data_IF_171492179006
#
_entry.id   IF_171492179006
#
_cell.length_a   1.000
_cell.length_b   1.000
_cell.length_c   1.000
_cell.angle_alpha   90.00
_cell.angle_beta   90.00
_cell.angle_gamma   90.00
#
_symmetry.space_group_name_H-M   'P 1'
#
loop_
_entity.id
_entity.type
_entity.pdbx_description
1 polymer ?
#
# COMPACT_ATOMS: atom_id res chain seq x y z
N UNK A 1 9.77 -14.37 5.87
CA UNK A 1 8.35 -14.90 6.04
C UNK A 1 7.39 -13.75 6.16
N UNK A 2 5.45 -13.41 5.33
CA UNK A 2 4.76 -12.95 5.53
C UNK A 2 4.07 -13.74 6.64
N UNK A 3 3.73 -13.13 7.73
CA UNK A 3 2.99 -14.14 8.94
C UNK A 3 1.56 -15.17 8.13
N UNK A 4 2.03 -16.02 8.65
CA UNK A 4 0.79 -16.97 8.32
C UNK A 4 -0.69 -16.97 9.01
N UNK A 5 -1.93 -16.88 7.92
CA UNK A 5 -1.52 -17.46 6.39
C UNK A 5 -1.27 -16.16 5.40
N UNK A 6 -0.19 -17.02 4.60
CA UNK A 6 1.05 -16.24 3.70
C UNK A 6 0.32 -15.65 2.82
N UNK A 7 -0.64 -14.68 3.00
CA UNK A 7 -0.88 -13.50 1.84
C UNK A 7 0.23 -12.35 1.32
N UNK A 8 0.37 -12.11 0.29
CA UNK A 8 0.81 -11.11 -0.20
C UNK A 8 0.40 -10.47 -1.23
N UNK A 9 0.32 -9.31 -1.34
CA UNK A 9 -0.20 -8.48 -2.88
C UNK A 9 1.27 -7.64 -2.63
N UNK A 10 1.60 -7.71 -4.11
CA UNK A 10 2.28 -7.56 -5.18
C UNK A 10 1.81 -6.38 -6.03
N UNK A 11 2.15 -4.89 -5.86
CA UNK A 11 1.92 -4.25 -6.92
C UNK A 11 2.80 -3.25 -8.10
N UNK A 12 3.01 -3.49 -9.48
CA UNK A 12 4.13 -3.34 -9.86
C UNK A 12 3.58 -1.37 -10.84
N UNK A 13 3.98 -0.75 -10.77
CA UNK A 13 4.12 0.28 -11.10
C UNK A 13 5.06 0.78 -12.15
N UNK A 14 4.90 1.15 -13.24
CA UNK A 14 6.10 1.70 -14.31
C UNK A 14 6.03 2.77 -14.57
N UNK A 15 6.84 3.65 -14.98
CA UNK A 15 6.91 5.08 -15.65
C UNK A 15 7.32 5.07 -16.70
N UNK A 16 7.13 5.31 -18.15
CA UNK A 16 7.81 5.76 -19.23
C UNK A 16 8.89 7.12 -19.09
N UNK A 17 8.10 7.82 -18.25
CA UNK A 17 9.59 8.97 -18.19
C UNK A 17 10.44 9.17 -17.21
N UNK A 18 11.59 9.60 -17.08
CA UNK A 18 12.03 9.95 -16.24
C UNK A 18 11.64 10.25 -14.89
N UNK A 19 12.00 10.44 -13.41
CA UNK A 19 11.60 11.37 -12.56
C UNK A 19 12.06 12.24 -12.32
N UNK A 20 11.34 13.50 -11.97
CA UNK A 20 12.08 14.65 -12.02
C UNK A 20 12.82 15.20 -11.32
N UNK A 21 14.07 15.46 -11.24
CA UNK A 21 15.03 15.69 -9.99
C UNK A 21 14.42 16.75 -9.01
N UNK A 22 14.28 16.57 -8.08
CA UNK A 22 13.88 17.79 -6.47
C UNK A 22 12.87 17.23 -6.43
N UNK A 23 11.83 16.55 -7.15
CA UNK A 23 10.35 16.11 -6.69
C UNK A 23 10.15 15.58 -5.57
N UNK A 24 9.58 15.40 -4.90
CA UNK A 24 8.92 14.61 -3.87
C UNK A 24 8.80 13.37 -4.37
N UNK A 25 8.60 12.68 -5.67
CA UNK A 25 8.72 11.45 -5.26
C UNK A 25 9.96 11.38 -5.76
N UNK A 26 11.12 11.76 -5.96
CA UNK A 26 12.79 11.88 -6.30
C UNK A 26 13.44 11.38 -4.83
N UNK A 27 12.85 12.73 -3.93
CA UNK A 27 13.69 12.91 -2.57
C UNK A 27 12.88 11.51 -1.92
N UNK A 28 11.58 10.84 -1.99
CA UNK A 28 10.91 9.93 -1.38
C UNK A 28 11.71 8.40 -2.31
N UNK A 29 12.43 8.28 -3.20
CA UNK A 29 12.89 7.23 -4.01
C UNK A 29 14.26 7.10 -3.58
N UNK A 30 15.04 8.26 -3.50
CA UNK A 30 16.37 8.12 -3.61
C UNK A 30 17.11 8.82 -2.05
N UNK A 31 15.58 9.29 -0.88
CA UNK A 31 16.19 9.30 0.64
C UNK A 31 16.09 8.46 1.40
N UNK A 32 16.43 8.75 2.67
CA UNK A 32 16.42 8.15 4.43
C UNK A 32 15.09 6.98 3.85
N UNK A 33 15.12 5.61 4.74
CA UNK A 33 13.81 5.30 5.26
C UNK A 33 13.25 5.57 6.05
N UNK A 34 13.77 6.64 6.55
CA UNK A 34 13.14 7.43 8.10
C UNK A 34 12.46 8.49 7.34
N UNK A 35 12.64 9.29 5.76
CA UNK A 35 12.07 9.79 5.38
C UNK A 35 10.91 8.97 4.62
N UNK A 36 11.08 7.73 4.05
CA UNK A 36 9.99 7.45 3.50
C UNK A 36 9.03 6.92 4.49
N UNK A 37 9.16 6.46 5.86
CA UNK A 37 8.12 5.81 6.87
C UNK A 37 7.25 7.10 7.52
N UNK A 38 8.21 8.34 7.28
CA UNK A 38 7.68 9.46 7.46
C UNK A 38 6.47 9.86 6.70
N UNK A 39 6.44 9.90 5.47
CA UNK A 39 5.96 9.68 4.07
C UNK A 39 5.40 9.02 3.21
N UNK A 40 5.10 7.23 3.34
CA UNK A 40 4.33 6.74 2.56
C UNK A 40 2.67 6.30 3.53
N UNK A 41 1.97 6.95 2.71
CA UNK A 41 0.68 7.07 3.05
C UNK A 41 0.13 5.84 2.34
N UNK A 42 -1.08 5.45 3.27
CA UNK A 42 -1.97 4.44 2.47
C UNK A 42 -3.84 4.99 2.68
N UNK A 43 -4.58 5.40 1.27
CA UNK A 43 -5.89 6.12 1.55
C UNK A 43 -6.83 4.48 0.91
N UNK A 44 -7.18 3.80 2.42
CA UNK A 44 -8.55 2.88 1.59
C UNK A 44 -10.09 3.15 1.27
N UNK A 45 -10.45 2.94 0.68
CA UNK A 45 -12.26 3.00 0.92
C UNK A 45 -12.80 1.91 0.28
N UNK A 46 -13.25 1.39 1.06
CA UNK A 46 -14.39 0.80 0.63
C UNK A 46 -15.60 0.69 -0.16
N UNK A 47 -15.60 0.42 -1.33
CA UNK A 47 -16.77 0.86 -2.34
C UNK A 47 -18.10 0.06 -2.13
N UNK A 48 -18.20 -1.51 -1.94
CA UNK A 48 -18.74 -2.31 -1.61
C UNK A 48 -18.14 -3.38 -0.58
N UNK A 49 -19.32 -3.90 0.12
CA UNK A 49 -18.82 -4.45 1.36
C UNK A 49 -19.59 -4.87 2.71
N UNK A 50 -19.49 -5.67 3.32
CA UNK A 50 -20.34 -5.66 4.66
C UNK A 50 -20.28 -4.38 5.69
N UNK A 51 -20.83 -3.55 6.18
CA UNK A 51 -20.74 -2.51 7.01
C UNK A 51 -19.54 -2.49 8.28
N UNK A 52 -19.59 -3.01 8.80
CA UNK A 52 -18.85 -3.79 9.58
C UNK A 52 -17.07 -3.74 9.25
N UNK A 53 -17.09 -4.47 7.84
CA UNK A 53 -15.63 -4.31 7.47
C UNK A 53 -15.19 -2.67 7.04
N UNK A 54 -16.57 -1.90 6.30
CA UNK A 54 -16.55 -0.91 6.33
C UNK A 54 -15.93 0.02 7.71
N UNK A 55 -16.64 -0.13 8.62
CA UNK A 55 -16.14 0.43 10.32
C UNK A 55 -14.76 0.31 10.40
N UNK A 56 -14.12 -1.40 10.19
CA UNK A 56 -13.13 -1.45 10.53
C UNK A 56 -11.82 -1.10 9.51
N UNK A 57 -11.91 -0.90 8.97
CA UNK A 57 -11.05 -0.06 7.80
C UNK A 57 -10.59 1.22 7.71
N UNK A 58 -11.91 2.05 7.76
CA UNK A 58 -12.57 3.21 8.25
C UNK A 58 -12.36 3.76 6.77
N UNK A 59 -12.40 4.72 6.52
CA UNK A 59 -12.00 6.14 5.60
C UNK A 59 -10.54 6.64 5.72
N UNK A 60 -9.74 6.76 6.55
CA UNK A 60 -9.15 8.08 6.88
C UNK A 60 -7.69 7.36 6.57
N UNK A 61 -6.92 8.40 6.10
CA UNK A 61 -5.76 8.16 5.13
C UNK A 61 -4.69 7.58 6.56
N UNK A 62 -4.14 6.37 6.43
CA UNK A 62 -3.13 5.89 7.50
C UNK A 62 -1.18 6.16 6.42
N UNK A 63 -0.62 6.83 7.64
CA UNK A 63 0.60 6.28 7.51
C UNK A 63 1.46 5.27 7.42
N UNK A 64 0.82 4.75 6.38
CA UNK A 64 2.01 3.17 6.33
C UNK A 64 3.03 3.10 6.77
N UNK A 65 3.91 3.26 6.61
CA UNK A 65 5.47 3.40 6.75
C UNK A 65 5.68 3.59 8.29
N UNK A 66 4.26 4.25 8.96
CA UNK A 66 4.82 4.25 10.63
C UNK A 66 3.65 3.71 11.57
N UNK A 67 3.25 2.46 10.74
CA UNK A 67 1.91 2.07 11.50
C UNK A 67 2.68 0.47 11.33
N UNK A 68 3.29 0.30 9.95
CA UNK A 68 4.01 -1.26 10.13
C UNK A 68 5.54 -1.00 9.12
N UNK A 69 6.26 -2.31 9.57
CA UNK A 69 7.81 -2.30 8.94
C UNK A 69 7.66 -2.26 8.02
N UNK A 70 8.05 -1.17 6.91
CA UNK A 70 8.28 -1.47 5.52
C UNK A 70 10.11 -1.52 5.32
N UNK A 71 10.31 -2.31 4.28
CA UNK A 71 11.71 -2.67 3.74
C UNK A 71 11.62 -1.88 2.21
N UNK A 72 12.35 -0.88 1.72
CA UNK A 72 12.48 -0.23 0.79
C UNK A 72 14.04 -0.92 -0.54
N UNK A 73 13.60 -1.15 -1.53
CA UNK A 73 14.77 -1.51 -2.07
C UNK A 73 14.62 -0.64 -3.49
N UNK A 74 15.52 0.48 -3.77
CA UNK A 74 15.92 1.14 -4.85
C UNK A 74 17.13 0.45 -5.93
N UNK A 75 16.77 0.58 -6.44
CA UNK A 75 17.80 0.25 -7.60
C UNK A 75 17.77 0.76 -9.16
N UNK A 76 18.91 1.14 -9.84
CA UNK A 76 18.69 2.01 -11.00
C UNK A 76 17.19 3.00 -11.15
N UNK A 77 15.87 1.93 -11.87
CA UNK A 77 15.09 2.98 -12.11
C UNK A 77 14.06 2.39 -11.59
N UNK A 78 14.12 1.66 -9.99
CA UNK A 78 12.98 0.23 -9.75
C UNK A 78 13.36 1.01 -8.02
N UNK A 79 11.82 0.77 -7.69
CA UNK A 79 11.32 1.13 -6.07
C UNK A 79 10.80 -0.13 -6.13
N UNK A 80 11.18 -1.07 -5.30
CA UNK A 80 10.37 -1.73 -4.12
C UNK A 80 10.24 -1.03 -2.48
N UNK A 81 8.53 -1.49 -2.06
CA UNK A 81 8.31 -1.22 -0.98
C UNK A 81 7.63 -2.31 -0.59
N UNK A 82 8.87 -3.76 0.70
CA UNK A 82 7.91 -4.66 1.02
C UNK A 82 7.15 -4.18 2.42
N UNK A 83 5.82 -4.53 2.75
CA UNK A 83 4.88 -4.13 3.69
C UNK A 83 4.76 -5.16 4.26
N UNK A 84 5.77 -5.27 6.00
CA UNK A 84 5.30 -6.18 6.67
C UNK A 84 4.01 -6.20 7.76
N UNK A 85 2.95 -6.01 6.85
CA UNK A 85 1.99 -6.45 7.89
C UNK A 85 2.10 -6.97 8.86
N UNK A 86 2.31 -8.07 9.03
CA UNK A 86 2.67 -8.82 10.17
C UNK A 86 3.55 -8.64 11.05
N UNK A 87 3.83 -7.11 11.18
CA UNK A 87 4.67 -6.32 11.97
C UNK A 87 3.76 -5.77 13.16
N UNK A 88 2.50 -5.65 12.57
CA UNK A 88 1.28 -4.92 13.32
C UNK A 88 0.11 -5.98 13.75
N UNK A 89 0.15 -5.70 15.00
CA UNK A 89 -1.26 -6.40 15.68
C UNK A 89 -2.66 -6.14 15.11
N UNK A 90 -2.39 -4.74 15.22
CA UNK A 90 -3.92 -3.81 14.19
C UNK A 90 -4.13 -3.94 12.83
N UNK A 91 -2.51 -4.26 12.17
CA UNK A 91 -3.23 -4.14 10.75
C UNK A 91 -2.97 -6.02 9.86
N UNK A 92 -2.50 -7.00 10.89
CA UNK A 92 -3.02 -8.17 11.11
C UNK A 92 -4.93 -8.64 11.39
N UNK A 93 -5.07 -7.55 12.29
CA UNK A 93 -6.53 -8.04 12.35
C UNK A 93 -7.31 -7.16 11.82
N UNK A 94 -6.96 -5.86 10.80
CA UNK A 94 -7.84 -5.34 9.59
C UNK A 94 -7.73 -6.43 8.21
N UNK A 95 -6.45 -6.70 8.15
CA UNK A 95 -6.41 -7.62 7.06
C UNK A 95 -7.00 -8.76 6.81
N UNK A 96 -6.61 -9.38 8.14
CA UNK A 96 -7.68 -10.63 8.91
C UNK A 96 -9.40 -10.76 8.65
N UNK A 97 -10.22 -9.84 8.98
CA UNK A 97 -11.37 -9.47 8.87
C UNK A 97 -11.53 -9.16 7.23
N UNK A 98 -10.61 -7.96 6.49
CA UNK A 98 -11.15 -7.94 5.02
C UNK A 98 -10.82 -9.32 4.51
N UNK A 99 -9.63 -10.79 4.88
CA UNK A 99 -9.59 -11.61 4.04
C UNK A 99 -10.94 -12.79 3.76
N UNK A 100 -11.54 -12.68 5.27
CA UNK A 100 -12.96 -13.21 5.63
C UNK A 100 -14.24 -13.10 4.53
N UNK A 101 -14.08 -11.50 4.35
CA UNK A 101 -15.05 -11.35 3.72
C UNK A 101 -14.76 -10.82 1.99
N UNK A 102 -13.49 -10.77 1.54
CA UNK A 102 -13.38 -10.64 0.05
C UNK A 102 -13.69 -10.42 -0.86
N UNK A 103 -14.44 -11.66 -1.34
CA UNK A 103 -15.08 -12.11 -2.48
C UNK A 103 -16.28 -11.36 -2.77
N UNK A 104 -16.94 -10.59 -1.29
CA UNK A 104 -18.20 -9.90 -1.65
C UNK A 104 -17.73 -8.19 -1.16
N UNK A 105 -16.48 -7.77 -1.34
CA UNK A 105 -15.74 -6.69 -1.18
C UNK A 105 -15.22 -5.93 -2.15
N UNK A 106 -15.19 -4.58 -2.68
CA UNK A 106 -14.68 -3.89 -3.62
C UNK A 106 -14.01 -2.76 -3.10
N UNK A 107 -13.20 -2.74 -3.06
CA UNK A 107 -11.88 -2.10 -2.30
C UNK A 107 -10.98 -1.21 -2.78
N UNK A 108 -10.77 -0.04 -2.83
CA UNK A 108 -9.85 1.20 -3.96
C UNK A 108 -8.88 1.21 -2.72
N UNK A 109 -8.20 1.51 -3.32
CA UNK A 109 -6.25 1.88 -2.49
C UNK A 109 -5.89 2.99 -3.39
N UNK A 110 -5.50 3.71 -2.97
CA UNK A 110 -4.59 4.78 -3.36
C UNK A 110 -2.86 4.36 -2.57
N UNK A 111 -1.66 4.87 -3.13
CA UNK A 111 -0.91 4.83 -2.04
C UNK A 111 0.20 5.84 -2.72
N UNK A 112 0.06 6.80 -1.93
CA UNK A 112 0.58 8.06 -2.18
C UNK A 112 1.91 8.63 -0.96
N UNK A 113 2.77 9.16 -1.52
CA UNK A 113 3.69 9.93 -1.28
C UNK A 113 3.03 11.50 0.00
N UNK A 114 2.69 11.36 0.91
CA UNK A 114 1.95 13.07 1.59
C UNK A 114 3.26 13.82 1.43
N UNK A 115 2.46 15.19 1.17
CA UNK A 115 3.22 16.02 1.43
C UNK A 115 2.87 17.00 3.06
N UNK A 116 3.85 17.55 3.61
CA UNK A 116 3.87 18.14 4.18
C UNK A 116 4.06 19.88 4.84
N UNK A 117 5.08 20.07 3.31
CA UNK A 117 5.22 21.80 2.79
C UNK A 117 4.36 21.81 1.54
N UNK A 118 4.21 23.14 1.15
CA UNK A 118 3.14 23.99 0.39
C UNK A 118 3.86 23.23 -0.88
N UNK A 119 4.88 23.63 -0.98
CA UNK A 119 5.69 23.47 -2.22
C UNK A 119 5.30 21.65 -2.86
N UNK A 120 5.77 20.92 -1.98
CA UNK A 120 5.20 19.20 -1.95
C UNK A 120 3.68 19.15 -2.32
N UNK A 121 2.75 20.33 -2.38
CA UNK A 121 1.52 19.87 -3.14
C UNK A 121 1.27 20.30 -4.29
N UNK A 122 0.35 19.43 -5.21
CA UNK A 122 -0.17 18.24 -4.65
C UNK A 122 0.24 16.87 -4.35
N UNK A 123 -0.37 16.48 -3.32
CA UNK A 123 0.65 14.75 -2.72
C UNK A 123 1.06 13.80 -3.75
N UNK A 124 2.04 13.33 -4.03
CA UNK A 124 2.45 12.47 -5.38
C UNK A 124 1.86 11.06 -5.00
N UNK A 125 0.58 11.09 -6.09
CA UNK A 125 0.25 9.14 -6.09
C UNK A 125 1.42 8.45 -6.90
N UNK A 126 2.00 7.23 -6.28
CA UNK A 126 2.81 6.06 -6.66
C UNK A 126 1.54 5.79 -7.49
N UNK A 127 0.24 5.11 -7.38
CA UNK A 127 -0.31 4.22 -7.98
C UNK A 127 -1.93 3.99 -6.82
N UNK A 128 -3.00 3.65 -7.79
CA UNK A 128 -3.98 3.35 -7.14
C UNK A 128 -4.52 1.88 -7.90
N UNK A 129 -5.20 0.99 -6.71
CA UNK A 129 -5.92 -0.42 -7.69
C UNK A 129 -7.18 -0.23 -6.69
N UNK A 130 -8.45 -0.73 -7.89
CA UNK A 130 -9.32 -1.46 -7.29
C UNK A 130 -9.27 -3.32 -7.24
N UNK A 131 -9.18 -3.64 -6.04
CA UNK A 131 -9.75 -5.17 -5.61
C UNK A 131 -11.05 -5.21 -5.59
N UNK A 132 -11.55 -5.72 -6.60
CA UNK A 132 -12.75 -6.60 -6.91
C UNK A 132 -13.44 -7.95 -6.65
N UNK A 133 -14.16 -8.24 -5.77
CA UNK A 133 -14.64 -9.53 -4.97
C UNK A 133 -13.33 -10.56 -5.37
N UNK A 134 -12.09 -10.48 -5.15
CA UNK A 134 -10.79 -10.85 -4.82
C UNK A 134 -11.34 -12.42 -4.14
N UNK A 135 -11.03 -13.40 -5.45
CA UNK A 135 -11.29 -15.18 -4.61
C UNK A 135 -9.95 -15.23 -4.47
N UNK A 136 -9.44 -15.72 -3.01
CA UNK A 136 -7.87 -15.95 -2.98
C UNK A 136 -8.20 -17.56 -3.44
N UNK A 137 -9.05 -18.36 -3.53
CA UNK A 137 -9.43 -20.36 -3.74
C UNK A 137 -9.18 -19.97 -5.59
N UNK A 138 -9.07 -19.40 -6.47
CA UNK A 138 -8.82 -19.69 -7.50
C UNK A 138 -7.47 -18.78 -8.02
N UNK A 139 -6.50 -18.50 -6.91
CA UNK A 139 -4.92 -18.51 -7.48
C UNK A 139 -4.98 -19.43 -7.99
N UNK A 140 -4.24 -19.47 -9.22
CA UNK A 140 -3.12 -19.99 -10.07
C UNK A 140 -1.93 -20.34 -9.41
N UNK A 141 -1.35 -21.57 -9.75
CA UNK A 141 0.21 -21.92 -9.28
C UNK A 141 0.91 -20.84 -10.33
N UNK A 142 1.95 -20.21 -10.24
CA UNK A 142 2.72 -19.64 -10.80
C UNK A 142 3.92 -20.22 -11.24
N UNK A 143 4.07 -20.59 -12.40
CA UNK A 143 5.09 -21.75 -13.05
C UNK A 143 6.18 -20.57 -13.05
N UNK A 144 7.74 -21.66 -12.66
CA UNK A 144 8.80 -21.05 -12.57
C UNK A 144 9.56 -21.02 -13.62
#
# INVERSE_FOLDING_TARGET
LPARPNYSLVLYYAADRPVKQDSLLSKFADGTDMFRDSRFKLIPSIVEGYWMVKRAVGTKACLLGKAVSCKYIRQDNFLEIDVDIGSSSVARSVVGLVLGYVTSLVVDLAIVIEAKEEEELPEYVLGTVRLNRVSPDSAEQLDA
#
